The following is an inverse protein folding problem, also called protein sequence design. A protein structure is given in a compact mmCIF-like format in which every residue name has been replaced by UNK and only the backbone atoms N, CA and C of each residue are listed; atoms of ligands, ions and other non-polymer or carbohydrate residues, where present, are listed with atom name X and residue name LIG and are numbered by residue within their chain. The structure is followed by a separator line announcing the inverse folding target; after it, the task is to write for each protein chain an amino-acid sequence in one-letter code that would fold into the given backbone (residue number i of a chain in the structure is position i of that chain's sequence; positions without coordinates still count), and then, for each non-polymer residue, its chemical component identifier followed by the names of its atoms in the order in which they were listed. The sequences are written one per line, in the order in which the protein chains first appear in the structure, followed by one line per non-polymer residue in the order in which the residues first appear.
data_IF_272582930120
#
_entry.id   IF_272582930120
#
_cell.length_a   1.000
_cell.length_b   1.000
_cell.length_c   1.000
_cell.angle_alpha   90.00
_cell.angle_beta   90.00
_cell.angle_gamma   90.00
#
_symmetry.space_group_name_H-M   'P 1'
#
loop_
_entity.id
_entity.type
_entity.pdbx_description
1 polymer ?
#
# COMPACT_ATOMS: atom_id res chain seq x y z
N UNK A 1 49.98 13.25 26.10
CA UNK A 1 49.23 11.89 26.26
C UNK A 1 47.75 11.85 25.98
N UNK A 2 47.27 13.04 26.11
CA UNK A 2 45.94 13.61 26.44
C UNK A 2 44.99 13.21 25.01
N UNK A 3 45.74 13.64 24.04
CA UNK A 3 45.56 13.59 22.58
C UNK A 3 44.82 12.67 21.92
N UNK A 4 45.44 11.49 22.25
CA UNK A 4 45.28 10.27 21.89
C UNK A 4 43.45 9.51 22.35
N UNK A 5 43.18 10.10 23.32
CA UNK A 5 41.95 10.13 24.35
C UNK A 5 40.80 10.28 23.02
N UNK A 6 41.10 11.93 22.73
CA UNK A 6 40.05 12.35 21.69
C UNK A 6 39.74 11.83 20.95
N UNK A 7 40.98 11.35 19.89
CA UNK A 7 41.11 10.56 18.62
C UNK A 7 40.15 9.37 18.78
N UNK A 8 40.10 8.72 20.00
CA UNK A 8 39.27 7.27 19.78
C UNK A 8 38.32 7.70 20.20
N UNK A 9 37.82 8.88 20.65
CA UNK A 9 36.41 8.90 21.00
C UNK A 9 35.53 9.38 20.43
N UNK A 10 36.30 10.19 18.84
CA UNK A 10 35.84 10.37 17.80
C UNK A 10 35.52 9.29 16.58
N UNK A 11 36.47 8.32 16.44
CA UNK A 11 36.14 7.29 15.83
C UNK A 11 35.40 6.40 16.14
N UNK A 12 34.20 6.39 17.41
CA UNK A 12 33.74 5.53 17.71
C UNK A 12 32.29 6.02 17.50
N UNK A 13 32.88 7.71 17.45
CA UNK A 13 31.01 8.14 16.92
C UNK A 13 30.77 8.64 16.04
N UNK A 14 31.79 8.42 14.82
CA UNK A 14 31.82 8.49 13.78
C UNK A 14 30.95 6.42 13.05
N UNK A 15 31.51 5.87 13.74
CA UNK A 15 31.07 3.92 13.23
C UNK A 15 29.17 4.35 13.95
N UNK A 16 29.24 4.81 14.81
CA UNK A 16 27.75 5.16 15.36
C UNK A 16 26.79 5.58 14.79
N UNK A 17 27.21 6.74 13.57
CA UNK A 17 26.49 7.12 12.81
C UNK A 17 26.23 6.63 11.55
N UNK A 18 27.39 5.95 11.19
CA UNK A 18 27.39 5.22 9.84
C UNK A 18 26.50 3.94 9.94
N UNK A 19 26.41 3.19 11.51
CA UNK A 19 25.69 2.15 11.81
C UNK A 19 23.71 2.51 11.56
N UNK A 20 23.47 3.84 12.26
CA UNK A 20 21.87 4.19 12.69
C UNK A 20 21.87 4.33 10.65
N UNK A 21 22.42 4.75 10.15
CA UNK A 21 22.34 5.65 8.42
C UNK A 21 22.04 4.02 8.18
N UNK A 22 21.98 3.10 8.16
CA UNK A 22 22.06 1.73 7.36
C UNK A 22 20.93 1.00 7.45
N UNK A 23 20.18 1.52 8.88
CA UNK A 23 19.07 1.06 9.29
C UNK A 23 17.76 1.71 8.50
N UNK A 24 17.80 2.90 7.43
CA UNK A 24 16.80 3.53 7.52
C UNK A 24 16.39 3.36 6.06
N UNK A 25 16.89 2.46 5.07
CA UNK A 25 16.56 2.68 3.65
C UNK A 25 15.96 1.88 3.44
N UNK A 26 14.66 1.04 4.27
CA UNK A 26 13.82 -0.09 3.78
C UNK A 26 12.78 0.23 4.04
N UNK A 27 11.68 0.97 4.46
CA UNK A 27 10.27 1.14 4.51
C UNK A 27 9.90 1.40 3.75
N UNK A 28 9.22 -0.23 3.07
CA UNK A 28 7.90 0.00 2.26
C UNK A 28 7.00 1.36 2.64
N UNK A 29 6.22 1.71 1.64
CA UNK A 29 5.22 3.05 1.89
C UNK A 29 3.64 2.54 2.06
N UNK A 30 2.95 2.83 2.89
CA UNK A 30 2.15 1.94 3.60
C UNK A 30 0.77 3.37 3.06
N UNK A 31 -0.31 3.28 3.64
CA UNK A 31 -1.60 3.90 3.30
C UNK A 31 -1.46 4.66 4.39
N UNK A 32 -1.45 6.32 4.61
CA UNK A 32 -1.58 7.00 5.74
C UNK A 32 -2.97 7.02 6.21
N UNK A 33 -2.62 7.67 7.41
CA UNK A 33 -4.52 7.75 7.94
C UNK A 33 -5.43 8.74 7.52
N UNK A 34 -4.97 9.48 6.29
CA UNK A 34 -5.80 10.16 5.61
C UNK A 34 -6.06 9.63 4.58
N UNK A 35 -5.11 8.98 3.67
CA UNK A 35 -5.71 8.24 2.64
C UNK A 35 -6.90 7.30 2.85
N UNK A 36 -6.83 6.14 4.05
CA UNK A 36 -7.64 5.70 4.50
C UNK A 36 -8.74 5.86 4.66
N UNK A 37 -8.55 7.47 5.63
CA UNK A 37 -10.38 8.11 4.97
C UNK A 37 -10.91 8.21 4.10
N UNK A 38 -9.71 8.40 3.41
CA UNK A 38 -10.40 9.36 1.92
C UNK A 38 -10.68 8.03 1.45
N UNK A 39 -10.15 7.06 1.09
CA UNK A 39 -10.67 5.57 0.43
C UNK A 39 -11.87 5.38 1.08
N UNK A 40 -12.34 5.06 1.96
CA UNK A 40 -13.35 5.05 2.77
C UNK A 40 -14.38 5.68 2.73
N UNK A 41 -14.40 7.03 2.77
CA UNK A 41 -15.31 8.19 2.48
C UNK A 41 -16.08 7.66 1.26
N UNK A 42 -14.82 8.02 -0.16
CA UNK A 42 -15.16 7.90 -1.24
C UNK A 42 -16.41 6.37 -1.49
N UNK A 43 -15.26 5.16 -1.15
CA UNK A 43 -16.56 4.33 -1.30
C UNK A 43 -17.99 3.98 -1.02
N UNK A 44 -17.75 4.35 0.24
CA UNK A 44 -18.85 4.82 1.58
C UNK A 44 -20.10 5.57 0.55
N UNK A 45 -19.64 6.55 -0.17
CA UNK A 45 -20.52 7.44 -0.76
C UNK A 45 -20.96 7.17 -1.94
N UNK A 46 -19.99 6.30 -2.68
CA UNK A 46 -20.43 5.05 -3.90
C UNK A 46 -21.51 4.27 -3.70
N UNK A 47 -20.95 3.44 -2.13
CA UNK A 47 -22.45 2.54 -1.88
C UNK A 47 -23.67 3.37 -1.69
N UNK A 48 -24.05 4.81 -0.71
CA UNK A 48 -24.77 4.93 -0.92
C UNK A 48 -25.27 6.03 -1.94
N UNK A 49 -24.96 6.03 -3.13
CA UNK A 49 -25.20 6.54 -4.15
C UNK A 49 -26.00 5.79 -5.11
N UNK A 50 -25.38 4.33 -5.48
CA UNK A 50 -25.96 3.12 -6.28
C UNK A 50 -27.00 2.65 -5.71
N UNK A 51 -27.79 2.10 -7.10
CA UNK A 51 -29.59 1.31 -6.45
C UNK A 51 -28.45 -0.13 -5.50
N UNK A 52 -29.33 -0.85 -4.47
CA UNK A 52 -29.11 -1.70 -4.21
C UNK A 52 -29.41 -3.26 -5.12
N UNK A 53 -28.26 -4.07 -5.56
CA UNK A 53 -28.06 -4.77 -6.01
C UNK A 53 -27.17 -4.43 -7.22
N UNK A 54 -26.90 -3.76 -7.11
CA UNK A 54 -25.79 -3.07 -8.64
C UNK A 54 -24.77 -3.45 -8.65
N UNK A 55 -24.08 -3.38 -6.94
CA UNK A 55 -23.15 -3.55 -6.57
C UNK A 55 -22.44 -5.07 -6.67
N UNK A 56 -21.53 -4.98 -7.25
CA UNK A 56 -20.29 -6.14 -7.34
C UNK A 56 -19.63 -5.95 -6.32
N UNK A 57 -19.85 -7.05 -4.88
CA UNK A 57 -18.87 -7.27 -3.76
C UNK A 57 -18.43 -8.82 -3.54
N UNK A 58 -18.57 -9.27 -4.08
CA UNK A 58 -18.44 -10.77 -4.33
C UNK A 58 -16.83 -10.77 -3.68
N UNK A 59 -16.54 -11.71 -2.96
CA UNK A 59 -15.29 -12.03 -2.65
C UNK A 59 -14.40 -13.51 -3.58
N UNK A 60 -13.39 -13.17 -3.38
CA UNK A 60 -12.25 -14.33 -4.27
C UNK A 60 -12.61 -15.55 -3.24
N UNK A 61 -12.16 -17.01 -3.93
CA UNK A 61 -12.11 -18.12 -2.46
C UNK A 61 -11.67 -17.94 -1.64
N UNK A 62 -11.59 -18.20 -0.50
CA UNK A 62 -11.20 -18.30 0.91
C UNK A 62 -9.76 -18.47 0.84
N UNK A 63 -9.34 -19.40 -0.26
CA UNK A 63 -7.89 -19.50 0.17
C UNK A 63 -6.80 -18.09 -0.83
N UNK A 64 -7.99 -17.66 -1.69
CA UNK A 64 -7.13 -16.24 -2.27
C UNK A 64 -6.78 -15.06 -1.67
N UNK A 65 -8.37 -15.15 -0.75
CA UNK A 65 -8.39 -14.05 0.15
C UNK A 65 -7.21 -14.60 1.31
N UNK A 66 -7.03 -15.22 2.00
CA UNK A 66 -6.15 -15.59 3.32
C UNK A 66 -4.74 -15.05 2.41
N UNK A 67 -4.00 -15.79 0.87
CA UNK A 67 -3.08 -14.76 0.51
C UNK A 67 -2.74 -13.39 0.14
N UNK A 68 -4.13 -12.54 0.38
CA UNK A 68 -4.14 -11.50 0.24
C UNK A 68 -3.07 -10.69 1.19
N UNK A 69 -2.11 -10.76 1.80
CA UNK A 69 -1.57 -9.98 2.79
C UNK A 69 -0.40 -8.50 2.22
N UNK A 70 -0.44 -8.17 2.94
CA UNK A 70 1.15 -7.25 3.23
C UNK A 70 2.20 -8.27 2.97
N UNK A 71 3.58 -8.06 2.08
CA UNK A 71 4.56 -8.74 1.80
C UNK A 71 4.73 -9.82 0.97
N UNK A 72 3.18 -10.11 0.53
CA UNK A 72 3.05 -11.20 -0.43
C UNK A 72 2.89 -10.63 -1.98
N UNK A 73 3.24 -11.55 -2.90
CA UNK A 73 2.77 -11.22 -4.15
C UNK A 73 0.96 -11.19 -4.58
N UNK A 74 0.64 -10.41 -5.47
CA UNK A 74 -0.23 -10.59 -6.02
C UNK A 74 -0.40 -11.73 -6.71
N UNK A 75 -1.29 -13.01 -6.57
CA UNK A 75 -1.60 -14.11 -7.34
C UNK A 75 -1.61 -13.88 -8.44
N UNK A 76 -1.26 -14.35 -9.28
CA UNK A 76 -0.85 -14.86 -10.96
C UNK A 76 -2.14 -14.63 -11.64
N UNK A 77 -3.12 -15.29 -10.91
CA UNK A 77 -4.62 -15.49 -11.81
C UNK A 77 -5.42 -14.00 -11.42
N UNK A 78 -4.96 -13.16 -10.52
CA UNK A 78 -5.58 -11.77 -9.97
C UNK A 78 -4.67 -10.77 -11.10
N UNK A 79 -3.42 -10.99 -11.37
CA UNK A 79 -2.98 -9.67 -11.82
C UNK A 79 -3.55 -9.17 -12.79
N UNK A 80 -4.61 -9.51 -14.00
CA UNK A 80 -5.69 -9.04 -14.64
C UNK A 80 -6.62 -8.27 -13.93
N UNK A 81 -6.85 -8.33 -12.78
CA UNK A 81 -8.01 -7.84 -11.82
C UNK A 81 -7.84 -6.19 -11.01
N UNK A 82 -6.31 -6.37 -11.35
CA UNK A 82 -5.77 -4.85 -10.60
C UNK A 82 -5.92 -3.88 -11.70
N UNK A 83 -7.03 -3.00 -11.02
CA UNK A 83 -7.85 -1.50 -11.42
C UNK A 83 -7.18 -0.46 -11.01
N UNK A 84 -6.45 0.42 -12.02
CA UNK A 84 -6.26 1.55 -11.16
C UNK A 84 -7.22 2.62 -10.59
N UNK A 85 -6.87 3.13 -9.40
CA UNK A 85 -8.29 3.74 -8.69
C UNK A 85 -8.67 4.99 -9.74
N UNK A 86 -10.10 5.34 -9.32
CA UNK A 86 -10.63 6.44 -9.94
C UNK A 86 -9.81 7.56 -10.30
N UNK A 87 -9.57 8.27 -11.04
CA UNK A 87 -8.68 9.62 -11.09
C UNK A 87 -9.05 10.58 -9.96
N UNK A 88 -10.40 10.42 -9.72
CA UNK A 88 -11.27 12.14 -8.85
C UNK A 88 -10.47 11.40 -7.69
N UNK A 89 -10.45 10.65 -6.98
CA UNK A 89 -10.04 9.61 -5.56
C UNK A 89 -8.67 9.82 -5.31
N UNK A 90 -7.42 9.44 -6.55
CA UNK A 90 -6.35 8.96 -6.73
C UNK A 90 -5.55 10.46 -6.32
N UNK A 91 -6.53 11.46 -7.28
CA UNK A 91 -6.09 12.87 -6.90
C UNK A 91 -5.78 13.55 -5.41
N UNK A 92 -6.47 13.30 -5.04
CA UNK A 92 -6.58 13.14 -3.37
C UNK A 92 -5.63 12.81 -2.45
N UNK A 93 -5.15 11.59 -3.14
CA UNK A 93 -4.28 10.76 -2.13
C UNK A 93 -3.08 11.60 -2.58
N UNK A 94 -2.20 11.24 -0.86
CA UNK A 94 -0.99 11.38 -0.81
C UNK A 94 -0.27 11.44 -1.99
N UNK A 95 1.17 11.50 -2.27
CA UNK A 95 2.40 11.24 -3.73
C UNK A 95 2.80 10.00 -2.57
N UNK A 96 3.23 8.93 -3.61
CA UNK A 96 4.09 7.84 -3.56
C UNK A 96 4.80 7.89 -4.70
N UNK A 97 6.12 6.95 -3.85
CA UNK A 97 7.13 7.07 -5.17
C UNK A 97 6.34 6.29 -6.40
N UNK A 98 7.20 6.47 -7.95
CA UNK A 98 6.96 5.83 -8.97
C UNK A 98 6.98 4.67 -9.28
N UNK A 99 7.53 4.09 -8.09
CA UNK A 99 7.70 2.68 -7.96
C UNK A 99 6.52 1.68 -7.72
N UNK A 100 5.57 2.97 -7.01
CA UNK A 100 4.26 1.69 -6.44
C UNK A 100 3.31 2.53 -6.85
N UNK A 101 2.28 1.40 -6.97
CA UNK A 101 0.75 2.29 -7.64
C UNK A 101 -0.20 1.24 -6.35
N UNK A 102 -1.09 2.40 -6.85
CA UNK A 102 -2.56 1.93 -5.85
C UNK A 102 -3.42 1.56 -6.94
N UNK A 103 -4.43 0.15 -6.37
CA UNK A 103 -5.04 -0.48 -7.18
C UNK A 103 -6.18 -1.00 -6.53
N UNK A 104 -7.61 -1.20 -6.96
CA UNK A 104 -8.59 -2.11 -6.66
C UNK A 104 -8.29 -3.24 -6.95
N UNK A 105 -8.27 -4.20 -5.92
CA UNK A 105 -8.03 -5.72 -6.49
C UNK A 105 -9.49 -6.47 -5.73
N UNK A 106 -10.48 -6.55 -6.89
CA UNK A 106 -11.81 -7.12 -5.97
C UNK A 106 -12.45 -6.20 -5.29
N UNK A 107 -12.72 -6.56 -3.73
CA UNK A 107 -13.36 -5.46 -3.45
C UNK A 107 -12.29 -4.69 -2.13
N UNK A 108 -11.08 -4.85 -2.46
CA UNK A 108 -9.88 -4.68 -1.72
C UNK A 108 -9.26 -3.30 -2.26
N UNK A 109 -8.72 -2.60 -1.69
CA UNK A 109 -7.75 -1.67 -2.42
C UNK A 109 -6.05 -1.92 -1.68
N UNK A 110 -5.01 -1.76 -2.75
CA UNK A 110 -3.90 -2.17 -2.57
C UNK A 110 -2.74 -1.46 -2.92
N UNK A 111 -1.77 -1.23 -2.43
CA UNK A 111 -0.64 -0.43 -2.54
C UNK A 111 0.71 -1.25 -2.78
N UNK A 112 0.89 -1.65 -4.26
CA UNK A 112 1.72 -2.74 -4.91
C UNK A 112 3.04 -2.15 -4.67
N UNK A 113 4.18 -2.77 -5.30
CA UNK A 113 5.17 -2.49 -5.90
C UNK A 113 5.28 -2.74 -7.72
N UNK A 114 5.32 -1.96 -8.58
CA UNK A 114 4.88 -2.14 -9.95
C UNK A 114 5.88 -3.43 -10.71
N UNK A 115 7.11 -3.22 -10.02
CA UNK A 115 7.79 -4.08 -11.20
C UNK A 115 8.11 -5.81 -10.78
N UNK A 116 7.29 -6.31 -9.39
CA UNK A 116 7.34 -7.34 -9.10
C UNK A 116 5.96 -7.55 -8.21
N UNK A 117 4.75 -6.92 -8.42
CA UNK A 117 3.41 -7.20 -7.62
C UNK A 117 3.49 -7.55 -6.63
N UNK A 118 4.54 -7.02 -5.80
CA UNK A 118 4.33 -7.37 -4.00
C UNK A 118 3.46 -6.61 -3.38
N UNK A 119 2.56 -7.01 -2.71
CA UNK A 119 1.56 -6.04 -1.71
C UNK A 119 2.72 -5.10 -0.02
N UNK A 120 2.42 -4.29 -0.54
CA UNK A 120 3.03 -3.36 0.02
C UNK A 120 2.01 -2.81 1.50
N UNK A 121 0.83 -2.88 0.91
CA UNK A 121 -0.04 -2.86 2.23
C UNK A 121 -1.49 -3.08 1.47
N UNK A 122 -2.87 -3.02 1.96
CA UNK A 122 -3.74 -3.35 1.67
C UNK A 122 -4.70 -3.00 2.71
N UNK A 123 -5.96 -2.49 1.97
CA UNK A 123 -7.37 -1.93 2.71
C UNK A 123 -8.33 -3.16 2.17
N UNK A 124 -8.42 -3.85 3.46
CA UNK A 124 -9.72 -5.13 2.84
C UNK A 124 -10.81 -4.64 2.95
N UNK A 125 -11.74 -5.04 1.92
CA UNK A 125 -13.38 -4.72 1.63
C UNK A 125 -13.75 -3.64 1.89
N UNK A 126 -13.21 -2.36 1.14
CA UNK A 126 -13.36 -1.50 1.46
C UNK A 126 -14.15 -0.94 -0.12
N UNK A 127 -13.71 -1.24 -1.32
CA UNK A 127 -14.19 -1.31 -2.40
C UNK A 127 -14.81 -1.98 -2.88
N UNK A 128 -15.69 -1.27 -4.16
CA UNK A 128 -17.01 -1.62 -4.61
C UNK A 128 -16.88 -1.24 -5.86
N UNK A 129 -17.73 -2.19 -6.83
CA UNK A 129 -17.34 -2.18 -8.70
C UNK A 129 -19.01 -2.08 -8.51
N UNK A 130 -19.76 -1.53 -9.96
CA UNK A 130 -21.16 -1.52 -10.35
C UNK A 130 -20.58 -2.82 -10.97
N UNK A 131 -21.99 -3.87 -10.98
CA UNK A 131 -21.79 -5.09 -12.10
C UNK A 131 -21.67 -4.81 -13.17
N UNK A 132 -21.32 -5.72 -13.91
CA UNK A 132 -20.92 -5.26 -15.70
C UNK A 132 -22.58 -5.63 -15.85
N UNK A 133 -23.26 -4.55 -16.89
CA UNK A 133 -24.44 -5.37 -17.92
C UNK A 133 -24.15 -6.08 -18.74
#
# INVERSE_FOLDING_TARGET
MTWTWKATLFIAAILLLTASLAFTEETSPVFTAKDRELIGAYYNHLIGTLAPGSLDRTPFALGIEKALVAGSHVPMQLEKDLEPLPVKLESQLSQITGDYGRYTLGRHVVLVKKTDLTIADILKNVAVKEKAK
#
